data_IF_640980368180
#
_entry.id   IF_640980368180
#
_cell.length_a   1.000
_cell.length_b   1.000
_cell.length_c   1.000
_cell.angle_alpha   90.00
_cell.angle_beta   90.00
_cell.angle_gamma   90.00
#
_symmetry.space_group_name_H-M   'P 1'
#
loop_
_entity.id
_entity.type
_entity.pdbx_description
1 polymer ?
#
# COMPACT_ATOMS: atom_id res chain seq x y z
N UNK A 1 6.41 -17.00 -5.08
CA UNK A 1 7.40 -16.94 -4.14
C UNK A 1 6.62 -15.38 -4.12
N UNK A 2 5.46 -15.19 -3.34
CA UNK A 2 4.98 -13.78 -3.34
C UNK A 2 5.53 -13.07 -1.84
N UNK A 3 6.15 -12.18 -2.30
CA UNK A 3 6.40 -11.30 -1.25
C UNK A 3 6.12 -9.81 -1.27
N UNK A 4 5.15 -8.86 -0.66
CA UNK A 4 4.79 -7.64 -1.03
C UNK A 4 5.08 -6.85 0.32
N UNK A 5 5.87 -6.27 0.36
CA UNK A 5 6.25 -4.61 1.36
C UNK A 5 7.02 -5.45 2.69
N UNK A 6 8.26 -6.12 2.11
CA UNK A 6 8.56 -7.26 3.26
C UNK A 6 9.95 -6.19 3.74
N UNK A 7 9.87 -5.57 4.79
CA UNK A 7 11.09 -4.87 5.54
C UNK A 7 11.46 -5.34 6.79
N UNK A 8 13.31 -5.86 6.53
CA UNK A 8 14.04 -6.15 7.32
C UNK A 8 13.60 -7.61 7.99
N UNK A 9 13.18 -8.33 6.91
CA UNK A 9 12.89 -9.42 6.88
C UNK A 9 13.19 -10.79 5.95
N UNK A 10 13.60 -12.06 7.06
CA UNK A 10 14.33 -13.06 6.47
C UNK A 10 13.67 -14.05 5.99
N UNK A 11 13.87 -14.96 5.02
CA UNK A 11 13.36 -16.42 4.86
C UNK A 11 11.91 -16.32 4.93
N UNK A 12 11.16 -15.52 4.76
CA UNK A 12 10.03 -15.51 4.60
C UNK A 12 8.81 -15.37 2.91
N UNK A 13 7.79 -16.48 3.20
CA UNK A 13 7.00 -17.23 1.51
C UNK A 13 5.60 -16.64 2.20
N UNK A 14 5.39 -16.28 0.68
CA UNK A 14 4.32 -15.80 0.37
C UNK A 14 3.20 -14.56 1.45
N UNK A 15 3.85 -13.67 1.66
CA UNK A 15 3.66 -12.51 3.21
C UNK A 15 3.78 -11.25 2.11
N UNK A 16 2.56 -10.21 3.03
CA UNK A 16 2.58 -9.15 2.77
C UNK A 16 2.08 -8.40 3.95
N UNK A 17 2.95 -7.21 3.99
CA UNK A 17 3.09 -6.14 5.05
C UNK A 17 3.98 -6.51 6.48
N UNK A 18 4.76 -7.34 6.00
CA UNK A 18 5.88 -7.85 7.06
C UNK A 18 7.04 -6.85 7.79
N UNK A 19 7.46 -7.06 8.55
CA UNK A 19 8.38 -6.28 9.11
C UNK A 19 9.12 -6.78 10.45
N UNK A 20 10.66 -6.89 10.62
CA UNK A 20 11.52 -7.37 11.33
C UNK A 20 11.14 -9.01 11.64
N UNK A 21 10.82 -9.19 11.16
CA UNK A 21 9.93 -10.51 11.33
C UNK A 21 10.98 -11.76 10.43
N UNK A 22 10.73 -13.20 11.07
CA UNK A 22 11.69 -14.29 10.09
C UNK A 22 10.88 -15.89 10.33
N UNK A 23 10.97 -16.36 9.30
CA UNK A 23 10.85 -17.84 8.78
C UNK A 23 9.51 -17.78 9.39
N UNK A 24 8.70 -16.86 8.03
CA UNK A 24 6.93 -17.21 8.18
C UNK A 24 6.54 -17.59 7.04
N UNK A 25 5.40 -17.79 7.13
CA UNK A 25 4.58 -18.52 5.63
C UNK A 25 3.59 -18.06 5.90
N UNK A 26 2.39 -17.39 4.74
CA UNK A 26 1.53 -17.38 4.63
C UNK A 26 1.00 -16.08 5.71
N UNK A 27 1.89 -15.15 5.90
CA UNK A 27 1.21 -14.11 7.09
C UNK A 27 1.62 -12.65 6.44
N UNK A 28 0.13 -11.94 6.78
CA UNK A 28 0.16 -10.80 6.66
C UNK A 28 -0.11 -9.42 7.68
N UNK A 29 0.45 -8.31 7.69
CA UNK A 29 0.33 -7.37 8.45
C UNK A 29 1.19 -7.65 9.86
N UNK A 30 2.22 -8.51 9.83
CA UNK A 30 3.32 -8.71 10.88
C UNK A 30 4.10 -8.33 11.01
N UNK A 31 4.71 -7.89 12.03
CA UNK A 31 5.88 -7.31 12.98
C UNK A 31 6.65 -7.93 13.91
N UNK A 32 7.62 -8.04 13.94
CA UNK A 32 8.64 -9.21 14.95
C UNK A 32 7.65 -10.43 14.99
N UNK A 33 7.66 -10.88 13.84
CA UNK A 33 7.22 -12.57 14.46
C UNK A 33 8.37 -13.33 13.78
N UNK A 34 8.09 -14.58 14.45
CA UNK A 34 9.33 -15.71 14.37
C UNK A 34 8.88 -17.11 14.06
N UNK A 35 9.46 -17.80 13.50
CA UNK A 35 8.90 -19.48 12.79
C UNK A 35 7.43 -19.44 13.00
N UNK A 36 6.54 -19.23 12.46
CA UNK A 36 4.78 -19.14 12.17
C UNK A 36 4.62 -18.54 11.24
N UNK A 37 3.22 -19.68 11.03
CA UNK A 37 2.56 -19.51 9.70
C UNK A 37 0.75 -18.93 9.45
N UNK A 38 0.49 -18.65 8.49
CA UNK A 38 -0.68 -18.33 8.51
C UNK A 38 -0.93 -17.11 9.54
N UNK A 39 -0.28 -16.21 10.40
CA UNK A 39 -0.59 -15.00 10.80
C UNK A 39 -1.36 -13.61 10.18
N UNK A 40 -2.10 -13.49 11.17
CA UNK A 40 -2.77 -12.21 10.57
C UNK A 40 -2.73 -11.26 11.47
N UNK A 41 -2.36 -9.74 11.24
CA UNK A 41 -2.04 -8.90 12.15
C UNK A 41 -1.70 -9.29 13.49
N UNK A 42 -0.52 -9.76 13.69
CA UNK A 42 0.40 -10.14 14.81
C UNK A 42 1.55 -9.56 14.89
N UNK A 43 1.84 -9.17 16.43
CA UNK A 43 3.09 -8.55 16.69
C UNK A 43 3.80 -9.72 17.93
N UNK A 44 5.31 -9.35 17.86
CA UNK A 44 6.04 -10.10 18.90
C UNK A 44 5.68 -11.51 19.12
N UNK A 45 5.35 -11.97 18.35
CA UNK A 45 4.52 -13.48 18.27
C UNK A 45 5.73 -14.82 17.60
N UNK A 46 5.75 -15.60 18.25
CA UNK A 46 7.04 -16.82 17.92
C UNK A 46 6.24 -17.97 18.14
N UNK A 47 6.31 -19.35 17.36
CA UNK A 47 5.85 -20.55 17.25
C UNK A 47 4.29 -20.48 17.50
N UNK A 48 3.86 -19.34 16.20
CA UNK A 48 2.59 -19.62 16.38
C UNK A 48 1.70 -19.69 15.11
N UNK A 49 0.85 -20.30 15.25
CA UNK A 49 -0.19 -20.77 14.15
C UNK A 49 -1.14 -20.75 13.31
N UNK A 50 -2.09 -20.25 12.59
CA UNK A 50 -3.47 -19.79 12.24
C UNK A 50 -3.84 -18.63 13.21
N UNK A 51 -2.99 -17.89 13.89
CA UNK A 51 -3.60 -16.70 14.75
C UNK A 51 -4.00 -15.35 14.61
N UNK A 52 -4.90 -14.70 14.69
CA UNK A 52 -4.70 -13.35 14.36
C UNK A 52 -5.36 -12.54 15.37
N UNK A 53 -4.33 -11.16 15.10
CA UNK A 53 -4.67 -10.10 16.21
C UNK A 53 -4.05 -10.56 17.26
N UNK A 54 -3.51 -11.31 17.49
CA UNK A 54 -2.23 -11.78 19.01
C UNK A 54 -1.20 -11.05 19.12
N UNK A 55 -0.99 -10.56 19.98
CA UNK A 55 0.45 -9.76 20.55
C UNK A 55 1.40 -10.06 21.92
N UNK A 56 2.37 -10.55 21.50
CA UNK A 56 3.57 -11.21 22.28
C UNK A 56 3.21 -12.63 23.01
N UNK A 57 2.40 -13.42 21.61
CA UNK A 57 2.36 -15.02 22.10
C UNK A 57 3.41 -15.56 21.66
N UNK A 58 3.31 -16.89 22.61
CA UNK A 58 4.37 -17.76 21.85
C UNK A 58 3.60 -19.32 21.83
N UNK A 59 4.22 -20.01 21.21
CA UNK A 59 3.23 -21.41 21.16
C UNK A 59 1.51 -21.30 20.74
N UNK A 60 1.18 -20.61 19.85
CA UNK A 60 -0.40 -20.59 19.83
C UNK A 60 -0.88 -21.38 18.44
N UNK A 61 -1.56 -21.63 18.29
CA UNK A 61 -2.75 -22.61 17.36
C UNK A 61 -4.33 -22.15 17.37
N UNK A 62 -4.61 -21.48 16.20
CA UNK A 62 -6.34 -21.34 16.26
C UNK A 62 -6.42 -20.02 17.17
N UNK A 63 -5.58 -19.31 17.39
CA UNK A 63 -5.93 -18.45 18.80
C UNK A 63 -6.11 -16.71 18.23
N UNK A 64 -7.23 -15.88 18.77
CA UNK A 64 -7.91 -14.78 17.78
C UNK A 64 -7.61 -13.48 19.47
N UNK A 65 -6.92 -12.46 19.13
CA UNK A 65 -7.28 -11.54 20.26
C UNK A 65 -6.03 -11.67 21.38
N UNK A 66 -5.45 -12.50 21.56
CA UNK A 66 -4.73 -13.32 22.64
C UNK A 66 -3.48 -11.97 22.55
N UNK A 67 -3.63 -12.12 24.34
CA UNK A 67 -2.47 -10.97 24.62
C UNK A 67 -1.41 -11.59 25.67
N UNK A 68 -0.24 -11.58 25.24
CA UNK A 68 1.28 -12.28 26.09
C UNK A 68 0.60 -13.25 26.59
N UNK A 69 0.02 -14.37 26.17
CA UNK A 69 -0.02 -16.07 26.33
C UNK A 69 0.86 -16.82 25.71
N UNK A 70 0.92 -17.99 26.43
CA UNK A 70 1.64 -19.11 25.64
C UNK A 70 1.01 -20.52 25.96
N UNK A 71 1.54 -21.22 24.99
CA UNK A 71 0.74 -22.71 25.42
C UNK A 71 -1.03 -22.80 24.87
N UNK A 72 -1.52 -21.84 23.90
CA UNK A 72 -3.15 -22.06 24.13
C UNK A 72 -3.24 -22.48 22.22
N UNK A 73 -4.64 -22.64 22.30
CA UNK A 73 -5.23 -23.67 21.31
C UNK A 73 -6.59 -23.57 21.37
N UNK A 74 -7.08 -22.39 20.49
CA UNK A 74 -8.47 -22.31 19.99
C UNK A 74 -8.40 -21.20 21.40
N UNK A 75 -8.11 -20.49 21.83
CA UNK A 75 -8.19 -19.49 22.78
C UNK A 75 -8.21 -19.95 24.28
N UNK A 76 -7.74 -21.45 24.29
CA UNK A 76 -7.70 -22.21 25.53
C UNK A 76 -6.62 -22.44 25.93
N UNK A 77 -5.77 -21.81 27.35
CA UNK A 77 -4.77 -22.63 27.95
C UNK A 77 -4.37 -23.96 28.40
N UNK A 78 -3.50 -24.70 28.13
CA UNK A 78 -2.50 -25.42 28.21
C UNK A 78 -1.62 -25.68 28.97
N UNK A 79 -1.58 -26.89 29.99
CA UNK A 79 0.44 -27.35 29.96
C UNK A 79 0.95 -27.36 28.81
N UNK A 80 2.50 -26.92 28.76
CA UNK A 80 3.47 -27.16 27.96
C UNK A 80 3.20 -29.31 27.17
N UNK A 81 3.51 -29.94 27.90
CA UNK A 81 3.04 -31.33 27.69
C UNK A 81 1.67 -31.47 26.90
N UNK A 82 0.63 -30.84 27.11
CA UNK A 82 -0.30 -31.35 26.11
C UNK A 82 -0.76 -30.51 25.13
N UNK A 83 -0.10 -29.60 25.09
CA UNK A 83 0.06 -28.15 23.77
C UNK A 83 0.77 -29.00 23.01
N UNK A 84 2.06 -29.84 23.50
CA UNK A 84 3.18 -29.80 22.41
C UNK A 84 2.53 -31.31 21.49
N UNK A 85 1.97 -32.08 22.19
CA UNK A 85 0.69 -33.72 22.06
C UNK A 85 -0.21 -32.92 21.12
N UNK A 86 -1.18 -32.03 21.53
CA UNK A 86 -2.17 -31.40 20.29
C UNK A 86 -1.91 -31.05 18.99
N UNK A 87 -0.51 -30.17 19.19
CA UNK A 87 -0.21 -29.84 18.25
C UNK A 87 0.35 -30.49 17.14
N UNK A 88 1.02 -31.75 17.42
CA UNK A 88 1.69 -32.47 16.51
C UNK A 88 0.18 -33.11 15.70
N UNK A 89 -0.71 -33.12 16.34
CA UNK A 89 -2.01 -33.80 15.79
C UNK A 89 -2.82 -32.63 14.94
N UNK A 90 -2.64 -31.56 15.43
CA UNK A 90 -3.59 -30.36 14.72
C UNK A 90 -2.70 -30.26 13.38
N UNK A 91 -1.70 -30.02 13.43
CA UNK A 91 -0.90 -29.62 12.21
C UNK A 91 -0.80 -30.97 10.93
N UNK A 92 -0.85 -31.95 11.40
CA UNK A 92 -1.29 -33.15 10.51
C UNK A 92 -2.60 -33.35 9.73
N UNK A 93 -3.47 -32.45 10.10
CA UNK A 93 -4.38 -32.02 9.63
C UNK A 93 -5.14 -30.81 9.68
N UNK A 94 -4.90 -29.71 8.86
CA UNK A 94 -5.83 -28.67 8.52
C UNK A 94 -7.02 -28.25 8.70
N UNK A 95 -7.85 -29.39 8.17
CA UNK A 95 -9.30 -29.72 8.28
C UNK A 95 -9.98 -29.14 10.14
N UNK A 96 -8.97 -29.99 10.56
CA UNK A 96 -9.21 -29.65 12.30
C UNK A 96 -9.23 -28.58 12.94
N UNK A 97 -8.30 -27.64 12.05
CA UNK A 97 -7.93 -26.33 12.39
C UNK A 97 -8.98 -25.42 11.66
N UNK A 98 -9.30 -25.23 10.77
CA UNK A 98 -10.39 -24.25 10.13
C UNK A 98 -11.76 -24.39 10.59
N UNK A 99 -12.07 -25.35 10.77
CA UNK A 99 -13.56 -25.69 11.04
C UNK A 99 -13.95 -24.51 13.01
N UNK A 100 -12.81 -25.09 13.91
CA UNK A 100 -12.36 -24.79 15.13
C UNK A 100 -12.49 -22.62 15.09
N UNK A 101 -11.75 -22.60 14.32
CA UNK A 101 -11.06 -21.53 14.33
C UNK A 101 -12.30 -20.32 13.41
N UNK A 102 -13.10 -20.50 12.33
CA UNK A 102 -14.35 -20.25 11.91
C UNK A 102 -15.21 -19.81 13.11
N UNK A 103 -15.21 -21.15 14.13
CA UNK A 103 -16.85 -20.97 14.95
C UNK A 103 -16.16 -20.10 16.15
N UNK A 104 -14.58 -19.68 16.15
CA UNK A 104 -14.24 -18.68 17.22
C UNK A 104 -14.06 -17.26 16.52
N UNK A 105 -13.95 -17.06 15.26
CA UNK A 105 -14.33 -16.33 14.62
C UNK A 105 -15.54 -15.56 15.21
N UNK A 106 -16.61 -16.05 14.99
CA UNK A 106 -17.54 -15.35 14.94
C UNK A 106 -18.18 -15.47 16.67
N UNK A 107 -17.38 -15.74 17.71
CA UNK A 107 -17.56 -15.46 18.81
C UNK A 107 -16.58 -14.33 19.36
N UNK A 108 -15.67 -14.00 18.38
CA UNK A 108 -14.68 -12.93 19.30
C UNK A 108 -15.19 -11.69 18.39
N UNK A 109 -14.76 -10.23 19.55
CA UNK A 109 -14.97 -9.67 18.48
C UNK A 109 -13.98 -8.96 17.67
N UNK A 110 -14.54 -8.42 16.64
CA UNK A 110 -13.40 -8.17 15.34
C UNK A 110 -13.58 -6.40 15.44
N UNK A 111 -12.15 -6.01 15.63
CA UNK A 111 -12.15 -4.07 15.32
C UNK A 111 -12.96 -3.76 14.12
N UNK A 112 -13.57 -3.07 13.79
CA UNK A 112 -13.88 -2.67 12.74
C UNK A 112 -12.87 -1.97 11.89
N UNK A 113 -12.25 -1.08 12.64
CA UNK A 113 -10.77 -0.31 12.36
C UNK A 113 -9.41 -0.56 12.71
N UNK A 114 -8.55 -0.24 12.15
CA UNK A 114 -6.99 -0.44 12.73
C UNK A 114 -6.74 1.13 13.11
N UNK A 115 -6.75 1.38 13.68
CA UNK A 115 -6.20 3.44 13.57
C UNK A 115 -5.95 2.99 15.44
N UNK A 116 -4.56 4.13 15.40
CA UNK A 116 -4.57 4.07 16.72
C UNK A 116 -3.28 5.85 16.66
N UNK A 117 -3.81 6.46 17.89
CA UNK A 117 -3.21 7.96 18.02
C UNK A 117 -3.32 8.62 16.91
N UNK A 118 -4.62 8.42 16.15
CA UNK A 118 -5.02 9.27 15.37
C UNK A 118 -6.19 10.34 15.59
N UNK A 119 -5.80 11.75 14.85
CA UNK A 119 -6.84 12.58 14.85
C UNK A 119 -7.52 13.10 13.87
N UNK A 120 -8.93 13.35 14.25
CA UNK A 120 -9.37 14.12 12.24
C UNK A 120 -9.18 12.83 11.14
N UNK A 121 -9.86 11.50 11.84
CA UNK A 121 -9.40 11.07 10.67
C UNK A 121 -10.08 9.65 9.92
N UNK A 122 -10.39 9.36 9.08
CA UNK A 122 -11.48 7.95 8.63
C UNK A 122 -10.19 7.80 7.58
N UNK A 123 -10.54 6.01 7.71
CA UNK A 123 -10.10 5.34 7.09
C UNK A 123 -9.41 3.79 7.87
N UNK A 124 -8.14 3.26 7.55
CA UNK A 124 -8.03 1.70 8.16
C UNK A 124 -6.65 1.25 7.72
N UNK A 125 -6.23 0.89 9.28
CA UNK A 125 -4.73 0.59 9.34
C UNK A 125 -3.51 1.90 9.76
N UNK A 126 -3.83 2.72 10.42
CA UNK A 126 -3.40 4.53 10.45
C UNK A 126 -2.75 4.55 12.02
N UNK A 127 -1.95 4.91 11.79
CA UNK A 127 -0.57 4.93 12.95
C UNK A 127 -0.30 6.41 13.09
N UNK A 128 -0.60 7.17 14.14
CA UNK A 128 -0.24 8.08 14.82
C UNK A 128 -0.33 9.22 13.10
N UNK A 129 -1.53 9.45 12.56
CA UNK A 129 -1.94 10.47 12.08
C UNK A 129 -2.93 11.34 11.93
N UNK A 130 -3.20 12.44 11.36
CA UNK A 130 -3.72 13.64 11.77
C UNK A 130 -4.47 14.02 10.02
N UNK A 131 -5.96 14.23 10.36
CA UNK A 131 -6.37 14.70 9.18
C UNK A 131 -5.88 14.12 7.79
N UNK A 132 -6.86 12.73 8.38
CA UNK A 132 -6.78 11.69 6.82
C UNK A 132 -8.02 11.49 6.65
N UNK A 133 -7.91 11.23 5.66
CA UNK A 133 -9.37 11.65 4.96
C UNK A 133 -9.78 10.46 4.03
N UNK A 134 -10.58 9.13 4.25
CA UNK A 134 -10.59 7.73 3.69
C UNK A 134 -8.51 7.32 3.37
N UNK A 135 -8.34 7.08 3.92
CA UNK A 135 -6.91 6.61 4.04
C UNK A 135 -6.59 5.32 4.81
N UNK A 136 -5.66 4.93 4.15
CA UNK A 136 -5.44 3.30 3.94
C UNK A 136 -3.75 3.00 4.32
N UNK A 137 -3.50 2.31 5.31
CA UNK A 137 -1.93 1.94 5.48
C UNK A 137 -0.83 3.04 5.51
N UNK A 138 -1.58 3.65 6.50
CA UNK A 138 -0.32 5.04 6.66
C UNK A 138 -0.07 5.14 8.39
N UNK A 139 1.25 5.72 8.17
CA UNK A 139 1.96 6.13 9.53
C UNK A 139 2.40 7.12 9.53
N UNK A 140 2.57 8.28 10.54
CA UNK A 140 3.40 9.17 10.83
C UNK A 140 3.23 10.61 9.87
N UNK A 141 1.45 10.60 9.35
CA UNK A 141 1.03 11.50 8.30
C UNK A 141 0.10 12.22 8.09
N UNK A 142 -0.26 13.44 7.78
CA UNK A 142 -1.02 14.52 8.10
C UNK A 142 -1.43 14.94 6.84
N UNK A 143 -2.78 15.68 7.12
CA UNK A 143 -3.02 16.73 5.51
C UNK A 143 -3.29 15.51 4.53
N UNK A 144 -4.23 14.41 4.14
CA UNK A 144 -3.72 13.05 3.41
C UNK A 144 -5.01 12.84 3.13
N UNK A 145 -5.88 12.78 1.86
CA UNK A 145 -6.65 12.19 1.15
C UNK A 145 -6.96 11.73 0.15
N UNK A 146 -7.70 10.16 0.23
CA UNK A 146 -7.59 9.15 -0.58
C UNK A 146 -5.91 8.44 -0.96
N UNK A 147 -5.01 8.42 0.07
CA UNK A 147 -3.68 7.70 -0.08
C UNK A 147 -3.54 6.58 0.47
N UNK A 148 -3.53 5.96 -0.14
CA UNK A 148 -2.76 4.21 0.52
C UNK A 148 -1.72 3.76 0.09
N UNK A 149 -1.17 3.42 1.12
CA UNK A 149 0.75 3.08 2.01
C UNK A 149 1.44 4.37 1.84
N UNK A 150 1.74 4.96 3.05
CA UNK A 150 3.00 6.21 2.72
C UNK A 150 2.87 5.99 4.56
N UNK A 151 4.34 6.35 4.57
CA UNK A 151 4.85 6.83 5.82
C UNK A 151 5.32 8.33 5.97
N UNK A 152 4.87 9.52 6.64
CA UNK A 152 5.56 10.38 6.82
C UNK A 152 5.18 11.64 5.73
N UNK A 153 3.87 10.98 4.89
CA UNK A 153 3.23 11.68 3.82
C UNK A 153 2.23 13.12 5.05
N UNK A 154 2.65 13.82 3.72
CA UNK A 154 2.38 14.97 3.92
C UNK A 154 1.26 16.25 2.86
N UNK A 155 -0.07 16.56 3.04
CA UNK A 155 -0.34 17.16 2.21
C UNK A 155 -0.55 17.06 0.49
N UNK A 156 -1.14 15.97 0.93
CA UNK A 156 -1.24 14.72 -0.22
C UNK A 156 -2.58 14.05 -0.41
N UNK A 157 -3.21 14.22 -1.68
CA UNK A 157 -4.13 13.78 -2.26
C UNK A 157 -4.15 12.43 -3.85
N UNK A 158 -5.07 11.44 -3.54
CA UNK A 158 -4.77 10.25 -4.94
C UNK A 158 -3.83 9.95 -4.83
N UNK A 159 -2.87 9.35 -3.66
CA UNK A 159 -1.59 8.45 -4.25
C UNK A 159 -1.88 6.98 -3.56
N UNK A 160 -0.75 6.24 -4.48
CA UNK A 160 -1.10 4.85 -3.88
C UNK A 160 0.54 4.60 -3.96
N UNK A 161 1.24 4.64 -2.63
CA UNK A 161 2.50 4.07 -3.10
C UNK A 161 3.68 5.46 -2.75
N UNK A 162 3.34 6.33 -2.05
CA UNK A 162 4.19 7.56 -1.64
C UNK A 162 4.88 7.79 -0.48
N UNK A 163 6.01 7.81 0.09
CA UNK A 163 6.36 7.99 1.09
C UNK A 163 6.70 9.41 1.09
N UNK A 164 6.72 10.52 1.51
CA UNK A 164 7.21 12.02 1.96
C UNK A 164 6.89 12.69 0.73
N UNK A 165 5.72 12.86 0.14
CA UNK A 165 4.92 13.45 -0.89
C UNK A 165 4.22 15.07 -0.04
N UNK A 166 4.66 16.04 -0.54
CA UNK A 166 3.74 17.46 -0.09
C UNK A 166 3.38 17.73 -1.56
N UNK A 167 2.00 18.12 -1.32
CA UNK A 167 1.12 19.10 -2.26
C UNK A 167 1.11 18.07 -3.55
N UNK A 168 0.73 16.84 -3.62
CA UNK A 168 0.73 15.99 -4.89
C UNK A 168 -0.37 15.50 -5.31
N UNK A 169 -1.09 15.73 -6.32
CA UNK A 169 -2.72 15.33 -6.72
C UNK A 169 -2.74 14.13 -7.85
N UNK A 170 -3.22 12.61 -7.63
CA UNK A 170 -3.06 11.59 -9.02
C UNK A 170 -1.59 11.11 -9.00
N UNK A 171 -1.33 10.66 -8.06
CA UNK A 171 0.59 10.07 -8.70
C UNK A 171 0.02 8.58 -8.11
N UNK A 172 0.83 7.98 -9.28
CA UNK A 172 1.28 6.65 -9.51
C UNK A 172 2.59 6.03 -8.65
N UNK A 173 2.93 5.56 -8.05
CA UNK A 173 4.27 5.44 -7.11
C UNK A 173 5.11 6.54 -7.17
N UNK A 174 5.90 7.08 -6.37
CA UNK A 174 7.14 7.53 -5.94
C UNK A 174 7.31 8.07 -4.51
N UNK A 175 8.36 7.86 -3.97
CA UNK A 175 9.51 8.66 -3.21
C UNK A 175 9.92 9.85 -3.26
N UNK A 176 9.75 10.58 -2.26
CA UNK A 176 9.91 11.51 -1.86
C UNK A 176 10.34 13.13 -3.16
N UNK A 177 8.46 13.17 -3.13
CA UNK A 177 7.95 14.16 -4.53
C UNK A 177 7.40 15.69 -3.56
N UNK A 178 7.83 17.01 -4.25
CA UNK A 178 7.97 17.84 -3.86
C UNK A 178 6.69 18.61 -5.17
N UNK A 179 5.49 19.35 -4.57
CA UNK A 179 4.40 20.06 -6.03
C UNK A 179 4.00 19.04 -6.72
N UNK A 180 4.29 17.96 -7.13
CA UNK A 180 3.86 17.14 -8.19
C UNK A 180 2.70 16.98 -8.91
N UNK A 181 1.97 17.55 -9.64
CA UNK A 181 0.06 17.44 -10.48
C UNK A 181 0.02 16.87 -11.11
N UNK A 182 -0.62 15.53 -11.11
CA UNK A 182 -0.96 14.59 -12.11
C UNK A 182 0.29 13.76 -12.53
N UNK A 183 1.26 13.52 -11.94
CA UNK A 183 2.63 13.35 -11.98
C UNK A 183 2.29 11.45 -12.16
N UNK A 184 3.11 10.08 -12.85
CA UNK A 184 3.44 9.09 -12.79
C UNK A 184 4.98 8.76 -12.64
N UNK A 185 5.50 8.28 -11.73
CA UNK A 185 6.39 7.27 -11.23
C UNK A 185 7.74 8.85 -11.25
N UNK A 186 7.84 9.44 -9.96
CA UNK A 186 8.69 10.19 -10.11
C UNK A 186 10.19 9.71 -9.18
N UNK A 187 10.76 9.22 -9.42
CA UNK A 187 11.67 8.64 -8.73
C UNK A 187 13.27 8.69 -7.97
N UNK A 188 13.27 10.72 -7.96
CA UNK A 188 14.89 10.60 -7.31
C UNK A 188 14.59 12.06 -6.70
N UNK A 189 15.07 12.21 -5.51
CA UNK A 189 15.25 13.80 -5.28
C UNK A 189 16.61 14.69 -5.85
N UNK A 190 16.22 15.52 -6.26
CA UNK A 190 15.66 16.81 -6.27
C UNK A 190 14.57 16.97 -7.45
N UNK A 191 13.37 16.71 -7.23
CA UNK A 191 12.58 16.77 -8.17
C UNK A 191 11.60 17.92 -7.68
N UNK A 192 10.66 19.06 -8.30
CA UNK A 192 9.84 20.25 -8.34
C UNK A 192 9.48 20.65 -8.77
N UNK A 193 8.14 21.08 -8.94
CA UNK A 193 7.13 22.10 -10.26
C UNK A 193 6.54 21.10 -11.27
N UNK A 194 6.52 20.04 -11.24
CA UNK A 194 6.57 18.86 -12.20
C UNK A 194 4.75 18.67 -12.45
N UNK A 195 4.47 18.84 -13.76
CA UNK A 195 3.50 18.74 -13.89
C UNK A 195 3.12 18.13 -15.36
N UNK A 196 2.03 17.19 -15.39
CA UNK A 196 1.81 15.40 -16.09
C UNK A 196 3.29 15.33 -16.87
N UNK A 197 3.68 14.98 -15.80
CA UNK A 197 5.19 14.63 -15.84
C UNK A 197 5.33 12.86 -16.15
N UNK A 198 6.00 12.06 -16.96
CA UNK A 198 6.48 10.64 -16.49
C UNK A 198 7.79 10.40 -16.91
N UNK A 199 8.08 10.06 -15.53
CA UNK A 199 9.81 9.41 -15.37
C UNK A 199 10.87 10.23 -15.13
N UNK A 200 10.59 11.55 -15.01
CA UNK A 200 11.54 12.09 -14.71
C UNK A 200 12.07 12.64 -13.45
N UNK A 201 13.63 12.79 -13.79
CA UNK A 201 14.28 12.68 -12.55
C UNK A 201 15.21 13.47 -12.57
N UNK A 202 15.48 14.35 -11.05
CA UNK A 202 16.24 15.55 -10.87
C UNK A 202 15.90 16.74 -11.69
N UNK A 203 14.48 17.19 -12.01
CA UNK A 203 14.22 18.09 -13.23
C UNK A 203 13.20 18.87 -12.13
N UNK A 204 13.46 19.65 -12.70
CA UNK A 204 12.29 21.38 -12.03
C UNK A 204 11.67 22.40 -12.99
N UNK A 205 10.40 22.90 -12.91
CA UNK A 205 9.63 23.46 -13.61
C UNK A 205 9.77 22.71 -14.87
N UNK A 206 9.45 21.81 -15.04
CA UNK A 206 9.05 20.69 -16.40
C UNK A 206 7.23 20.49 -16.88
N UNK A 207 6.82 20.71 -17.68
CA UNK A 207 5.44 20.18 -18.06
C UNK A 207 5.33 19.23 -19.04
N UNK A 208 4.53 17.95 -18.77
CA UNK A 208 4.41 17.37 -19.87
C UNK A 208 5.49 16.60 -20.63
N UNK A 209 6.39 16.32 -19.57
CA UNK A 209 7.37 15.77 -20.05
C UNK A 209 8.16 14.30 -19.56
N UNK A 210 8.70 13.47 -20.59
CA UNK A 210 8.46 12.07 -20.24
C UNK A 210 10.00 11.82 -20.10
N UNK A 211 10.52 11.02 -19.23
CA UNK A 211 11.90 10.50 -19.01
C UNK A 211 13.00 11.39 -19.13
N UNK A 212 12.88 12.70 -18.70
CA UNK A 212 14.32 14.13 -18.39
C UNK A 212 14.69 13.72 -17.63
N UNK A 213 16.13 13.94 -17.24
CA UNK A 213 16.90 14.14 -16.44
C UNK A 213 17.64 15.07 -16.53
N UNK A 214 17.88 16.04 -15.18
CA UNK A 214 18.57 16.50 -14.69
C UNK A 214 18.11 18.23 -15.51
N UNK A 215 16.79 18.23 -15.62
CA UNK A 215 17.02 19.55 -16.90
C UNK A 215 15.95 20.47 -15.75
N UNK A 216 15.50 21.33 -16.10
CA UNK A 216 14.42 22.95 -15.80
C UNK A 216 14.23 23.51 -17.44
N UNK A 217 12.39 24.29 -16.47
CA UNK A 217 11.93 24.62 -18.02
C UNK A 217 12.14 23.97 -18.68
N UNK A 218 11.18 22.97 -19.42
CA UNK A 218 10.98 22.26 -20.14
C UNK A 218 9.41 21.62 -20.40
N UNK A 219 9.10 21.95 -21.53
CA UNK A 219 7.36 21.86 -21.75
C UNK A 219 7.73 20.60 -23.17
N UNK A 220 6.62 19.73 -22.92
CA UNK A 220 7.08 18.55 -24.31
C UNK A 220 8.23 17.83 -24.37
N UNK A 221 9.18 17.65 -23.40
CA UNK A 221 10.89 17.62 -23.82
C UNK A 221 11.52 18.44 -24.34
N UNK A 222 11.04 19.89 -24.81
CA UNK A 222 12.28 20.98 -24.71
C UNK A 222 12.26 21.82 -24.00
N UNK A 223 13.37 22.29 -23.69
CA UNK A 223 13.92 23.46 -22.85
C UNK A 223 13.91 24.42 -23.78
N UNK A 224 13.56 25.53 -22.31
CA UNK A 224 13.58 27.10 -22.81
C UNK A 224 14.05 27.82 -21.93
N UNK A 225 14.11 29.05 -21.54
CA UNK A 225 14.60 29.95 -21.06
C UNK A 225 13.33 29.82 -19.46
N UNK A 226 13.93 30.60 -18.56
CA UNK A 226 12.96 30.54 -17.40
C UNK A 226 11.49 31.84 -18.25
N UNK A 227 12.30 32.83 -18.48
CA UNK A 227 11.27 34.03 -19.53
C UNK A 227 9.89 33.49 -20.36
N UNK A 228 10.74 32.58 -20.85
CA UNK A 228 9.82 31.33 -22.16
C UNK A 228 8.77 31.02 -21.29
N UNK A 229 9.10 30.11 -20.93
CA UNK A 229 8.72 29.25 -20.12
C UNK A 229 7.18 29.60 -19.51
N UNK A 230 7.84 30.50 -18.63
CA UNK A 230 6.65 31.55 -17.43
C UNK A 230 5.87 31.82 -18.30
N UNK A 231 5.79 32.48 -19.71
CA UNK A 231 5.47 32.94 -20.59
C UNK A 231 3.98 32.09 -21.36
N UNK A 232 5.08 31.24 -22.07
CA UNK A 232 3.99 29.97 -22.48
C UNK A 232 3.38 29.30 -21.64
N UNK A 233 3.68 28.82 -20.53
CA UNK A 233 3.24 27.55 -19.76
C UNK A 233 1.41 28.08 -19.41
N UNK A 234 1.16 29.27 -19.02
CA UNK A 234 -0.20 29.97 -18.54
C UNK A 234 -0.77 29.91 -19.83
N UNK A 235 -0.41 29.85 -20.89
CA UNK A 235 -1.22 29.84 -22.03
C UNK A 235 -1.73 28.57 -22.51
N UNK A 236 -0.63 27.47 -22.47
CA UNK A 236 -0.99 26.13 -22.58
C UNK A 236 -1.72 25.73 -21.58
N UNK A 237 -1.95 25.97 -20.33
CA UNK A 237 -2.78 25.95 -18.81
C UNK A 237 -4.33 26.35 -19.46
N UNK A 238 -4.72 27.68 -20.14
CA UNK A 238 -5.63 27.86 -20.55
C UNK A 238 -6.71 27.33 -21.41
N UNK A 239 -5.83 27.02 -22.38
CA UNK A 239 -6.07 26.18 -23.47
C UNK A 239 -6.30 24.99 -22.91
N UNK A 240 -5.89 23.89 -22.04
CA UNK A 240 -6.24 22.76 -21.41
C UNK A 240 -7.45 22.95 -20.67
N UNK A 241 -7.84 24.43 -20.11
CA UNK A 241 -8.75 24.29 -19.19
C UNK A 241 -10.31 24.89 -20.26
N UNK A 242 -10.14 25.47 -21.26
CA UNK A 242 -11.41 25.47 -22.77
C UNK A 242 -11.63 24.59 -23.08
N UNK A 243 -10.40 23.22 -23.28
CA UNK A 243 -10.73 21.78 -23.95
C UNK A 243 -11.40 20.85 -23.07
N UNK A 244 -11.67 21.20 -21.64
CA UNK A 244 -11.51 20.10 -20.40
C UNK A 244 -10.70 19.36 -19.86
N UNK A 245 -9.30 19.71 -20.68
CA UNK A 245 -8.17 18.61 -20.42
C UNK A 245 -7.51 18.61 -19.54
N UNK A 246 -7.08 20.15 -18.47
CA UNK A 246 -6.49 20.13 -17.33
C UNK A 246 -7.77 20.01 -16.40
N UNK A 247 -6.05 19.14 -15.35
CA UNK A 247 -6.76 18.81 -14.07
C UNK A 247 -7.31 17.02 -14.30
N UNK A 248 -7.07 16.97 -15.58
CA UNK A 248 -7.77 15.03 -15.78
C UNK A 248 -6.14 14.36 -15.93
N UNK A 249 -6.43 12.98 -15.28
CA UNK A 249 -5.09 12.18 -15.53
C UNK A 249 -5.32 11.94 -17.06
N UNK A 250 -3.66 11.39 -16.89
CA UNK A 250 -3.66 10.70 -18.59
C UNK A 250 -5.25 9.67 -19.07
N UNK A 251 -5.17 9.92 -20.39
CA UNK A 251 -6.30 8.89 -21.10
C UNK A 251 -5.55 7.60 -20.98
N UNK A 252 -6.28 6.62 -20.71
CA UNK A 252 -6.04 5.28 -20.97
C UNK A 252 -5.61 4.40 -22.62
N UNK A 253 -5.86 5.83 -22.98
CA UNK A 253 -5.65 5.10 -24.67
C UNK A 253 -4.00 5.84 -25.18
N UNK A 254 -3.42 5.99 -23.84
CA UNK A 254 -1.85 6.31 -24.05
C UNK A 254 -1.18 4.98 -23.41
N UNK A 255 -1.95 4.54 -22.56
CA UNK A 255 -1.05 3.45 -22.21
C UNK A 255 -0.13 2.01 -22.89
N UNK A 256 0.84 1.70 -22.77
CA UNK A 256 1.71 0.79 -23.42
C UNK A 256 0.84 -0.38 -23.43
N UNK A 257 0.13 -0.93 -21.97
CA UNK A 257 -0.49 -1.90 -21.75
C UNK A 257 -2.24 -2.37 -22.09
N UNK A 258 -2.50 -3.11 -22.26
CA UNK A 258 -3.31 -3.62 -22.31
C UNK A 258 -4.29 -3.66 -20.95
N UNK A 259 -5.86 -3.71 -20.77
CA UNK A 259 -6.60 -3.89 -19.80
C UNK A 259 -5.90 -5.12 -18.96
N UNK A 260 -5.97 -6.23 -20.06
CA UNK A 260 -6.06 -7.82 -19.40
C UNK A 260 -4.72 -8.03 -19.17
N UNK A 261 -3.35 -6.87 -19.36
CA UNK A 261 -2.14 -7.24 -19.05
C UNK A 261 -2.14 -6.50 -17.80
N UNK A 262 -2.46 -5.67 -17.10
CA UNK A 262 -2.47 -5.19 -15.79
C UNK A 262 -2.99 -5.68 -14.43
N UNK A 263 -2.73 -5.84 -13.69
CA UNK A 263 -3.46 -5.76 -12.19
C UNK A 263 -4.92 -5.05 -12.02
N UNK A 264 -5.33 -4.62 -12.67
CA UNK A 264 -6.44 -3.70 -12.86
C UNK A 264 -7.30 -4.80 -13.34
N UNK A 265 -7.18 -6.52 -14.09
CA UNK A 265 -8.45 -7.14 -14.30
C UNK A 265 -8.26 -8.20 -13.51
N UNK A 266 -7.28 -8.18 -12.29
CA UNK A 266 -7.18 -9.10 -11.51
C UNK A 266 -7.82 -8.59 -10.36
N UNK A 267 -8.21 -7.12 -9.27
CA UNK A 267 -8.98 -6.74 -9.18
C UNK A 267 -10.25 -5.88 -9.42
N UNK A 268 -10.39 -5.76 -10.61
CA UNK A 268 -11.69 -4.95 -11.49
C UNK A 268 -11.88 -5.82 -12.58
N UNK A 269 -12.09 -7.02 -12.22
CA UNK A 269 -12.36 -7.81 -13.83
C UNK A 269 -13.07 -7.31 -14.31
N UNK A 270 -13.14 -7.19 -16.15
CA UNK A 270 -13.97 -6.65 -17.06
C UNK A 270 -14.07 -7.97 -18.01
N UNK A 271 -15.01 -8.17 -18.76
CA UNK A 271 -14.95 -8.57 -20.23
C UNK A 271 -14.67 -8.25 -21.21
N UNK A 272 -13.78 -8.39 -22.53
CA UNK A 272 -13.57 -7.74 -23.52
C UNK A 272 -14.26 -6.83 -23.93
N UNK A 273 -15.65 -6.68 -24.57
CA UNK A 273 -16.39 -6.02 -25.00
C UNK A 273 -16.85 -4.96 -24.29
N UNK A 274 -17.02 -5.13 -22.60
CA UNK A 274 -17.02 -4.27 -21.56
C UNK A 274 -15.36 -3.16 -21.62
N UNK A 275 -14.17 -3.55 -21.27
CA UNK A 275 -13.26 -2.91 -21.45
C UNK A 275 -13.05 -1.94 -23.02
N UNK A 276 -13.45 -2.49 -24.13
CA UNK A 276 -13.20 -2.04 -25.36
C UNK A 276 -14.20 -0.60 -25.47
N UNK A 277 -15.89 -1.24 -24.83
CA UNK A 277 -16.95 0.04 -24.62
C UNK A 277 -16.30 1.22 -23.56
N UNK A 278 -15.59 0.69 -22.77
CA UNK A 278 -14.77 1.88 -21.95
C UNK A 278 -13.61 2.60 -22.71
N UNK A 279 -13.24 2.32 -23.58
CA UNK A 279 -11.61 2.87 -24.38
C UNK A 279 -10.44 2.03 -23.82
N UNK A 280 -10.63 1.33 -23.20
CA UNK A 280 -9.51 0.43 -22.61
C UNK A 280 -9.12 -0.67 -24.19
N UNK A 281 -7.65 -0.76 -24.16
CA UNK A 281 -6.99 -1.60 -25.09
C UNK A 281 -7.47 -3.08 -24.61
N UNK A 282 -7.25 -3.98 -25.04
CA UNK A 282 -7.56 -5.32 -25.25
C UNK A 282 -6.47 -6.21 -25.84
N UNK A 283 -5.56 -7.02 -25.32
CA UNK A 283 -4.85 -8.05 -26.11
C UNK A 283 -5.56 -9.55 -26.27
#
# INVERSE_FOLDING_TARGET
MYLGYAFHSRDCIDCFFIKDSELLYECVDCQRCYDSNNLKQCKDSRNCYYCENCVGCSDCIGCINLRKQEFCIFNQKFSKEEYIKRKEELLKNLQRIEKPLSELRLKEPVKALFMSKCEDSIGNNLLNCKNAYHCFDLIESEDCRYVSYGEGTRDSMDINGAPHCELTYEMAGSPECYMVRLGSACWVKPSSYLTYCHLCRACSHCFSCVSLHQNKFCILNKQYTEEEYNHLLPKIIEHMKNTGEWGQFFPSSISPWCYNETSAQDYYPLKKEEALKKGYKWK
#
